data_IF_605826882137
#
_entry.id   IF_605826882137
#
_cell.length_a   1.000
_cell.length_b   1.000
_cell.length_c   1.000
_cell.angle_alpha   90.00
_cell.angle_beta   90.00
_cell.angle_gamma   90.00
#
_symmetry.space_group_name_H-M   'P 1'
#
loop_
_entity.id
_entity.type
_entity.pdbx_description
1 polymer ?
#
# COMPACT_ATOMS: atom_id res chain seq x y z
N UNK A 1 20.88 20.46 -20.39
CA UNK A 1 21.44 20.46 -18.83
C UNK A 1 19.85 19.64 -17.84
N UNK A 2 20.14 18.55 -17.10
CA UNK A 2 21.23 17.88 -16.84
C UNK A 2 22.02 16.28 -16.91
N UNK A 3 22.26 15.48 -18.04
CA UNK A 3 22.41 13.73 -17.89
C UNK A 3 23.70 13.86 -16.99
N UNK A 4 24.02 14.80 -16.04
CA UNK A 4 25.28 14.16 -15.00
C UNK A 4 25.02 14.35 -13.31
N UNK A 5 24.24 13.65 -12.56
CA UNK A 5 24.43 13.19 -11.40
C UNK A 5 24.44 11.16 -11.26
N UNK A 6 25.25 10.79 -11.01
CA UNK A 6 25.22 9.70 -10.53
C UNK A 6 24.35 9.20 -9.15
N UNK A 7 23.58 8.90 -9.11
CA UNK A 7 22.61 7.83 -8.05
C UNK A 7 21.92 9.37 -7.44
N UNK A 8 21.23 10.66 -7.32
CA UNK A 8 20.45 10.68 -5.98
C UNK A 8 19.76 9.70 -5.25
N UNK A 9 19.91 9.91 -4.13
CA UNK A 9 19.24 9.46 -3.33
C UNK A 9 18.42 10.62 -2.72
N UNK A 10 17.04 10.44 -2.14
CA UNK A 10 15.76 11.00 -2.01
C UNK A 10 15.43 10.41 -0.93
N UNK A 11 15.24 11.10 0.27
CA UNK A 11 14.51 10.71 1.02
C UNK A 11 12.87 11.46 1.36
N UNK A 12 11.67 10.72 1.25
CA UNK A 12 10.66 11.67 2.01
C UNK A 12 10.32 11.44 3.49
N UNK A 13 9.59 12.86 4.18
CA UNK A 13 9.62 12.34 5.20
C UNK A 13 8.07 12.67 5.72
N UNK A 14 7.56 11.92 6.02
CA UNK A 14 5.75 12.24 6.50
C UNK A 14 5.24 11.25 7.50
N UNK A 15 3.79 12.04 7.91
CA UNK A 15 3.28 10.97 8.64
C UNK A 15 3.31 9.21 8.76
N UNK A 16 3.44 8.68 9.82
CA UNK A 16 3.35 6.96 9.53
C UNK A 16 2.72 6.12 8.08
N UNK A 17 1.15 7.14 8.40
CA UNK A 17 0.03 6.14 7.98
C UNK A 17 0.26 6.80 6.26
N UNK A 18 1.25 7.65 5.76
CA UNK A 18 1.15 8.44 4.44
C UNK A 18 2.39 8.01 3.45
N UNK A 19 3.46 6.96 4.39
CA UNK A 19 4.83 6.54 4.22
C UNK A 19 4.35 5.58 2.69
N UNK A 20 3.33 4.54 2.99
CA UNK A 20 2.82 3.73 2.24
C UNK A 20 2.44 4.28 0.78
N UNK A 21 1.47 5.54 1.17
CA UNK A 21 1.29 5.39 -0.49
C UNK A 21 2.17 6.63 -0.73
N UNK A 22 3.18 7.50 -0.21
CA UNK A 22 3.96 8.51 -0.68
C UNK A 22 5.13 7.27 -1.60
N UNK A 23 5.18 6.51 -0.82
CA UNK A 23 6.22 5.05 -1.65
C UNK A 23 5.60 4.80 -2.98
N UNK A 24 4.11 4.42 -2.94
CA UNK A 24 3.78 3.39 -3.86
C UNK A 24 3.95 4.73 -5.15
N UNK A 25 3.63 6.46 -4.91
CA UNK A 25 4.10 7.09 -5.79
C UNK A 25 4.99 7.68 -6.59
N UNK A 26 5.94 7.60 -5.41
CA UNK A 26 7.80 7.17 -6.09
C UNK A 26 7.87 6.55 -7.08
N UNK A 27 7.37 5.24 -6.77
CA UNK A 27 7.52 3.61 -7.32
C UNK A 27 7.08 4.00 -8.78
N UNK A 28 6.19 4.67 -9.06
CA UNK A 28 5.03 4.81 -10.59
C UNK A 28 5.55 5.65 -10.86
N UNK A 29 6.27 7.23 -10.62
CA UNK A 29 7.30 8.09 -11.32
C UNK A 29 8.71 7.40 -11.52
N UNK A 30 9.08 6.49 -11.08
CA UNK A 30 10.62 6.06 -11.35
C UNK A 30 11.47 6.79 -10.20
N UNK A 31 10.81 7.28 -9.37
CA UNK A 31 12.20 8.22 -8.58
C UNK A 31 12.87 6.74 -7.32
N UNK A 32 13.89 7.04 -7.27
CA UNK A 32 14.52 6.17 -6.09
C UNK A 32 14.30 7.05 -4.55
N UNK A 33 13.20 6.82 -3.86
CA UNK A 33 13.19 7.48 -2.85
C UNK A 33 12.81 6.40 -2.20
N UNK A 34 13.31 6.56 -0.33
CA UNK A 34 13.10 5.61 0.48
C UNK A 34 12.29 6.89 1.98
N UNK A 35 11.24 6.35 1.78
CA UNK A 35 10.40 7.19 3.36
C UNK A 35 10.35 6.97 4.72
N UNK A 36 10.70 7.90 5.07
CA UNK A 36 10.77 7.87 6.56
C UNK A 36 9.66 8.37 7.52
N UNK A 37 8.84 7.53 8.38
CA UNK A 37 7.88 7.97 8.89
C UNK A 37 7.84 9.12 10.53
N UNK A 38 7.23 10.01 10.26
CA UNK A 38 7.45 10.56 11.98
C UNK A 38 6.08 10.09 12.44
N UNK A 39 6.61 10.08 13.79
CA UNK A 39 5.64 9.23 14.98
C UNK A 39 3.83 10.45 14.96
N UNK A 40 3.20 9.33 14.21
CA UNK A 40 1.76 10.16 14.19
C UNK A 40 1.16 9.89 15.79
N UNK A 41 0.41 10.81 16.24
CA UNK A 41 -0.50 10.10 17.48
C UNK A 41 -1.26 9.51 17.36
N UNK A 42 -1.13 8.46 18.56
CA UNK A 42 -1.67 7.23 18.68
C UNK A 42 -2.92 7.30 18.61
N UNK A 43 -3.89 8.08 19.12
CA UNK A 43 -5.19 8.23 18.94
C UNK A 43 -5.97 8.95 17.90
N UNK A 44 -5.00 9.62 17.18
CA UNK A 44 -5.54 9.90 15.27
C UNK A 44 -4.95 8.90 14.29
N UNK A 45 -3.88 7.83 14.90
CA UNK A 45 -3.21 7.52 14.14
C UNK A 45 -4.08 5.85 13.12
N UNK A 46 -5.25 5.10 14.16
CA UNK A 46 -5.80 4.14 13.81
C UNK A 46 -7.15 4.51 12.81
N UNK A 47 -7.82 5.78 13.11
CA UNK A 47 -8.76 5.86 12.18
C UNK A 47 -8.16 6.61 10.89
N UNK A 48 -6.48 7.24 10.83
CA UNK A 48 -6.09 7.60 9.61
C UNK A 48 -5.74 6.29 8.93
N UNK A 49 -5.32 5.42 9.43
CA UNK A 49 -4.66 4.39 8.90
C UNK A 49 -6.40 3.55 7.94
N UNK A 50 -6.65 2.99 8.99
CA UNK A 50 -7.78 2.34 8.62
C UNK A 50 -8.69 2.84 7.10
N UNK A 51 -8.36 4.25 6.70
CA UNK A 51 -9.15 5.08 5.88
C UNK A 51 -8.27 5.36 4.98
N UNK A 52 -6.89 4.99 5.05
CA UNK A 52 -5.69 5.15 3.36
C UNK A 52 -5.74 3.17 3.42
N UNK A 53 -6.43 1.93 4.37
CA UNK A 53 -6.00 1.17 4.31
C UNK A 53 -7.15 0.33 3.16
N UNK A 54 -8.76 1.21 3.63
CA UNK A 54 -9.84 1.19 2.50
C UNK A 54 -9.98 1.87 1.74
N UNK A 55 -8.76 3.34 1.32
CA UNK A 55 -8.74 3.56 -0.24
C UNK A 55 -8.09 2.83 -1.13
N UNK A 56 -6.93 1.99 -0.70
CA UNK A 56 -5.77 1.01 -1.38
C UNK A 56 -6.83 -0.04 -1.40
N UNK A 57 -7.54 -0.86 -0.51
CA UNK A 57 -8.52 -1.97 -1.28
C UNK A 57 -9.51 -1.11 -1.85
N UNK A 58 -9.93 -0.40 -2.43
CA UNK A 58 -10.68 0.59 -3.15
C UNK A 58 -10.04 1.02 -4.28
N UNK A 59 -8.52 1.02 -4.11
CA UNK A 59 -7.90 1.02 -5.65
C UNK A 59 -7.46 -0.21 -6.43
N UNK A 60 -7.83 -1.55 -5.08
CA UNK A 60 -7.39 -3.04 -5.86
C UNK A 60 -8.44 -3.70 -5.49
N UNK A 61 -9.93 -3.07 -6.02
CA UNK A 61 -10.98 -4.21 -5.71
C UNK A 61 -10.84 -5.50 -6.01
N UNK A 62 -10.13 -5.73 -7.10
CA UNK A 62 -10.17 -6.61 -7.70
C UNK A 62 -9.12 -8.28 -6.77
N UNK A 63 -8.20 -7.45 -6.25
CA UNK A 63 -7.42 -8.46 -5.13
C UNK A 63 -8.84 -9.01 -4.10
N UNK A 64 -9.69 -8.43 -3.59
CA UNK A 64 -10.57 -9.07 -2.65
C UNK A 64 -11.43 -9.93 -2.77
N UNK A 65 -12.03 -9.41 -3.99
CA UNK A 65 -13.12 -10.24 -4.94
C UNK A 65 -12.40 -11.52 -5.38
N UNK A 66 -11.39 -11.86 -5.99
CA UNK A 66 -10.33 -12.93 -6.81
C UNK A 66 -10.35 -13.80 -5.10
N UNK A 67 -9.81 -13.53 -4.16
CA UNK A 67 -9.54 -14.04 -2.54
C UNK A 67 -11.22 -14.92 -2.28
N UNK A 68 -11.87 -13.33 -2.16
CA UNK A 68 -13.67 -14.58 -1.99
C UNK A 68 -13.72 -15.74 -2.56
N UNK A 69 -13.74 -15.73 -4.10
CA UNK A 69 -13.87 -16.91 -4.93
C UNK A 69 -12.91 -17.65 -5.08
N UNK A 70 -11.71 -17.71 -4.38
CA UNK A 70 -10.91 -18.74 -4.44
C UNK A 70 -11.37 -19.23 -3.17
N UNK A 71 -11.59 -18.82 -2.07
CA UNK A 71 -12.27 -19.22 -0.64
C UNK A 71 -13.45 -20.11 -1.01
N UNK A 72 -14.23 -19.10 -1.32
CA UNK A 72 -15.64 -19.67 -2.32
C UNK A 72 -15.46 -21.19 -2.86
N UNK A 73 -14.54 -21.39 -3.54
CA UNK A 73 -14.43 -22.35 -4.71
C UNK A 73 -14.04 -23.47 -3.75
N UNK A 74 -12.87 -23.14 -2.78
CA UNK A 74 -12.43 -24.05 -1.80
C UNK A 74 -13.81 -24.71 -0.67
N UNK A 75 -14.36 -24.00 -0.26
CA UNK A 75 -15.38 -24.60 0.13
C UNK A 75 -16.70 -25.34 -0.48
N UNK A 76 -16.88 -24.74 -1.82
CA UNK A 76 -17.71 -25.46 -2.59
C UNK A 76 -16.90 -27.39 -2.54
N UNK A 77 -15.51 -26.92 -2.84
CA UNK A 77 -14.56 -28.61 -3.51
C UNK A 77 -14.63 -29.32 -2.39
N UNK A 78 -14.63 -29.02 -1.08
CA UNK A 78 -14.78 -29.35 0.37
C UNK A 78 -16.10 -30.18 0.49
N UNK A 79 -16.98 -29.71 0.41
CA UNK A 79 -18.67 -29.87 0.51
C UNK A 79 -18.79 -30.97 -0.51
N UNK A 80 -18.44 -31.09 -1.62
CA UNK A 80 -18.35 -32.02 -2.87
C UNK A 80 -17.26 -33.23 -2.70
N UNK A 81 -16.56 -33.47 -2.04
CA UNK A 81 -15.89 -34.22 -1.16
C UNK A 81 -16.48 -35.37 -0.42
N UNK A 82 -17.53 -34.73 0.10
CA UNK A 82 -18.34 -35.52 1.26
C UNK A 82 -19.06 -36.10 1.19
#
# INVERSE_FOLDING_TARGET
MDQMMSQYRVIFVTNDYHVFRTGTYAKQVGLKADGVGCKTAFFYWPNAFIREYIAIILKYKAVPIVLFLLWLAGTVVSMLNF
#
